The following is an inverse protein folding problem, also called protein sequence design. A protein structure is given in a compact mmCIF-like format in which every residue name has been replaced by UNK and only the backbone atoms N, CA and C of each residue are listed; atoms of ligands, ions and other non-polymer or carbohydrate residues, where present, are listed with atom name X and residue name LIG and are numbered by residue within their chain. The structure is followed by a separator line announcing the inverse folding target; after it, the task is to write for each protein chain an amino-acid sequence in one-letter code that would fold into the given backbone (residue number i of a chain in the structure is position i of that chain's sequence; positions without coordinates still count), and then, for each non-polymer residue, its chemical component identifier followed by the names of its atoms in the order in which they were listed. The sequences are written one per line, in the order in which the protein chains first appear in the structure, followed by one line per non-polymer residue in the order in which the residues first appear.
data_IF_084044284350
#
_entry.id   IF_084044284350
#
_cell.length_a   1.000
_cell.length_b   1.000
_cell.length_c   1.000
_cell.angle_alpha   90.00
_cell.angle_beta   90.00
_cell.angle_gamma   90.00
#
_symmetry.space_group_name_H-M   'P 1'
#
loop_
_entity.id
_entity.type
_entity.pdbx_description
1 polymer ?
#
# COMPACT_ATOMS: atom_id res chain seq x y z
N UNK A 1 -9.82 -8.98 -8.51
CA UNK A 1 -10.20 -10.27 -9.80
C UNK A 1 -10.86 -11.60 -9.01
N UNK A 2 -10.39 -12.43 -8.64
CA UNK A 2 -11.20 -13.67 -8.33
C UNK A 2 -12.16 -13.30 -7.67
N UNK A 3 -12.62 -12.84 -6.29
CA UNK A 3 -13.25 -12.21 -5.71
C UNK A 3 -14.49 -11.06 -6.50
N UNK A 4 -14.24 -10.75 -7.53
CA UNK A 4 -15.03 -9.79 -8.25
C UNK A 4 -15.86 -10.69 -8.84
N UNK A 5 -15.12 -11.59 -9.82
CA UNK A 5 -15.37 -12.87 -11.15
C UNK A 5 -16.94 -13.65 -10.37
N UNK A 6 -16.27 -14.16 -9.53
CA UNK A 6 -17.14 -14.81 -8.41
C UNK A 6 -18.13 -14.46 -7.96
N UNK A 7 -18.04 -13.52 -7.32
CA UNK A 7 -18.73 -12.24 -6.47
C UNK A 7 -19.76 -13.00 -5.19
N UNK A 8 -19.00 -13.72 -4.48
CA UNK A 8 -19.40 -14.51 -3.32
C UNK A 8 -18.89 -13.34 -2.12
N UNK A 9 -19.55 -13.44 -0.81
CA UNK A 9 -18.76 -12.59 0.26
C UNK A 9 -17.30 -13.28 0.45
N UNK A 10 -16.37 -12.67 0.20
CA UNK A 10 -14.46 -12.54 0.34
C UNK A 10 -14.22 -11.42 1.44
N UNK A 11 -12.93 -11.93 1.71
CA UNK A 11 -12.20 -10.68 2.25
C UNK A 11 -10.66 -11.54 2.23
N UNK A 12 -10.31 -10.32 2.07
CA UNK A 12 -8.53 -10.39 1.51
C UNK A 12 -7.83 -10.66 2.95
N UNK A 13 -7.09 -11.47 3.33
CA UNK A 13 -5.93 -11.39 4.55
C UNK A 13 -4.31 -11.11 3.74
N UNK A 14 -4.15 -10.24 4.40
CA UNK A 14 -2.47 -10.04 3.93
C UNK A 14 -1.39 -11.13 4.37
N UNK A 15 -0.41 -11.07 3.58
CA UNK A 15 0.88 -11.85 4.31
C UNK A 15 1.77 -10.98 5.07
N UNK A 16 1.50 -9.95 4.96
CA UNK A 16 2.38 -9.04 5.72
C UNK A 16 4.14 -8.76 5.29
N UNK A 17 4.53 -7.40 5.89
CA UNK A 17 5.98 -7.32 5.54
C UNK A 17 6.74 -7.62 6.12
N UNK A 18 7.78 -8.38 6.08
CA UNK A 18 9.05 -8.80 6.53
C UNK A 18 9.69 -8.20 7.46
N UNK A 19 9.86 -8.31 8.68
CA UNK A 19 10.79 -7.68 9.18
C UNK A 19 12.37 -6.78 8.72
N UNK A 20 12.77 -5.70 8.27
CA UNK A 20 14.27 -5.20 7.88
C UNK A 20 15.51 -5.87 9.04
N UNK A 21 16.28 -6.11 7.71
CA UNK A 21 17.40 -6.69 8.09
C UNK A 21 18.57 -5.54 8.69
N UNK A 22 19.16 -5.60 9.44
CA UNK A 22 20.17 -5.13 10.37
C UNK A 22 21.85 -5.49 10.17
N UNK A 23 22.37 -5.04 9.52
CA UNK A 23 23.57 -4.88 9.77
C UNK A 23 24.57 -3.82 10.28
N UNK A 24 25.53 -4.27 10.97
CA UNK A 24 26.49 -3.22 11.56
C UNK A 24 25.81 -1.78 12.99
N UNK A 25 24.38 -2.21 12.82
CA UNK A 25 23.50 -1.15 13.33
C UNK A 25 22.24 -0.78 12.01
N UNK A 26 22.92 -0.22 10.80
CA UNK A 26 22.16 0.25 9.92
C UNK A 26 20.82 -0.60 9.91
N UNK A 27 19.76 -0.33 9.16
CA UNK A 27 18.69 -1.46 8.03
C UNK A 27 19.15 -1.64 7.01
N UNK A 28 18.69 -2.56 6.70
CA UNK A 28 19.37 -3.14 5.05
C UNK A 28 18.42 -4.12 4.56
N UNK A 29 17.85 -3.50 3.52
CA UNK A 29 16.91 -4.33 2.94
C UNK A 29 17.32 -4.65 1.52
N UNK A 30 16.77 -5.25 0.59
CA UNK A 30 17.06 -5.58 -0.72
C UNK A 30 17.75 -4.58 -1.83
N UNK A 31 16.85 -3.05 -1.62
CA UNK A 31 17.18 -2.22 -2.60
C UNK A 31 18.49 -1.75 -2.19
N UNK A 32 19.00 -1.79 -1.19
CA UNK A 32 20.21 -1.14 -0.74
C UNK A 32 21.56 -2.14 -1.07
N UNK A 33 21.39 -3.67 -1.30
CA UNK A 33 22.15 -4.46 -1.87
C UNK A 33 22.36 -4.46 -3.65
N UNK A 34 21.03 -4.25 -4.11
CA UNK A 34 20.93 -3.63 -6.01
C UNK A 34 21.61 -2.56 -5.95
N UNK A 35 21.79 -0.69 -4.96
CA UNK A 35 22.76 -0.19 -5.11
C UNK A 35 23.80 -0.41 -5.43
N UNK A 36 24.13 -0.86 -4.47
CA UNK A 36 25.65 -1.67 -3.58
C UNK A 36 26.18 -2.39 -4.72
N UNK A 37 25.50 -3.19 -5.36
CA UNK A 37 26.03 -4.18 -6.46
C UNK A 37 25.91 -3.38 -7.93
N UNK A 38 24.96 -2.40 -7.84
CA UNK A 38 25.52 -1.05 -9.11
C UNK A 38 26.52 -0.06 -8.81
N UNK A 39 26.68 -0.18 -7.37
CA UNK A 39 27.96 0.69 -7.52
C UNK A 39 28.96 0.00 -7.12
N UNK A 40 29.47 -1.30 -7.64
CA UNK A 40 30.31 -1.93 -8.12
C UNK A 40 31.43 -1.53 -9.09
N UNK A 41 32.84 -1.64 -8.91
CA UNK A 41 33.80 -0.73 -9.43
C UNK A 41 33.70 0.78 -9.30
N UNK A 42 32.66 1.50 -8.51
CA UNK A 42 33.14 3.00 -8.25
C UNK A 42 33.44 2.40 -6.62
N UNK A 43 34.81 3.45 -6.51
CA UNK A 43 35.79 2.82 -5.49
C UNK A 43 34.84 3.12 -3.75
N UNK A 44 33.36 2.51 -3.90
CA UNK A 44 32.57 3.11 -2.14
C UNK A 44 32.00 1.90 -1.69
N UNK A 45 32.25 0.68 -2.32
CA UNK A 45 31.69 -0.61 -1.92
C UNK A 45 33.03 -1.59 -2.09
N UNK A 46 33.09 -3.07 -1.21
CA UNK A 46 33.52 -3.38 -1.75
C UNK A 46 33.19 -5.11 -1.89
N UNK A 47 33.10 -5.87 -2.42
CA UNK A 47 32.42 -7.59 -2.92
C UNK A 47 32.12 -7.93 -1.02
N UNK A 48 33.14 -7.92 -0.25
CA UNK A 48 32.95 -8.24 0.83
C UNK A 48 32.25 -7.70 1.53
N UNK A 49 31.63 -6.50 1.36
CA UNK A 49 30.76 -5.51 2.37
C UNK A 49 29.52 -6.31 1.61
N UNK A 50 29.19 -6.07 0.66
CA UNK A 50 28.35 -6.48 -0.34
C UNK A 50 27.51 -8.05 0.35
N UNK A 51 28.26 -9.11 0.26
CA UNK A 51 28.16 -10.16 0.46
C UNK A 51 28.67 -10.54 2.43
N UNK A 52 28.32 -9.74 2.92
CA UNK A 52 28.17 -9.28 4.55
C UNK A 52 26.63 -9.26 4.45
N UNK A 53 26.37 -8.04 3.79
CA UNK A 53 24.69 -7.45 4.05
C UNK A 53 24.04 -8.22 3.42
N UNK A 54 24.43 -9.16 2.49
CA UNK A 54 23.46 -9.87 1.72
C UNK A 54 22.44 -11.18 2.79
N UNK A 55 24.03 -11.42 3.61
CA UNK A 55 23.44 -12.44 4.78
C UNK A 55 22.24 -11.98 6.11
N UNK A 56 21.67 -10.73 5.82
CA UNK A 56 21.28 -10.03 6.81
C UNK A 56 19.85 -9.30 6.26
N UNK A 57 20.13 -9.35 4.76
CA UNK A 57 18.27 -8.88 4.04
C UNK A 57 17.62 -9.37 4.48
N UNK A 58 17.22 -10.66 4.23
CA UNK A 58 16.22 -11.57 4.70
C UNK A 58 16.19 -12.31 5.76
N UNK A 59 15.98 -11.57 6.87
CA UNK A 59 16.21 -12.39 8.59
C UNK A 59 15.00 -13.04 8.63
N UNK A 60 13.53 -13.36 7.81
CA UNK A 60 12.77 -14.38 7.50
C UNK A 60 11.42 -14.12 6.55
N UNK A 61 10.31 -14.58 7.18
CA UNK A 61 9.03 -14.72 6.18
C UNK A 61 8.32 -13.09 6.34
N UNK A 62 8.16 -12.66 5.06
CA UNK A 62 7.09 -11.57 4.65
C UNK A 62 7.27 -11.17 3.20
N UNK A 63 6.76 -10.23 2.93
CA UNK A 63 6.87 -9.54 1.72
C UNK A 63 7.77 -8.66 2.04
N UNK A 64 8.89 -7.91 1.07
CA UNK A 64 9.65 -7.19 1.09
C UNK A 64 9.42 -5.96 2.05
N UNK A 65 10.34 -5.57 3.03
CA UNK A 65 9.44 -4.81 3.76
C UNK A 65 9.96 -3.16 3.47
N UNK A 66 9.86 -2.55 2.09
CA UNK A 66 9.92 -1.59 1.74
C UNK A 66 8.48 -1.21 0.81
N UNK A 67 7.94 -0.19 0.19
CA UNK A 67 6.93 0.13 -0.71
C UNK A 67 7.04 -0.54 -2.21
N UNK A 68 7.56 -1.74 -2.23
CA UNK A 68 7.41 -2.82 -3.39
C UNK A 68 5.95 -2.76 -3.78
N UNK A 69 5.62 -3.64 -4.71
CA UNK A 69 4.29 -3.92 -5.37
C UNK A 69 3.42 -4.89 -4.42
N UNK A 70 4.52 -5.41 -3.57
CA UNK A 70 3.47 -6.75 -2.41
C UNK A 70 2.58 -5.35 -1.51
N UNK A 71 3.63 -4.36 -1.29
CA UNK A 71 3.26 -3.56 0.07
C UNK A 71 2.64 -2.88 -0.62
N UNK A 72 2.22 -2.21 -1.67
CA UNK A 72 1.33 -1.57 -2.32
C UNK A 72 0.24 -1.96 -2.29
N UNK A 73 0.31 -3.19 -3.16
CA UNK A 73 -1.18 -3.56 -3.25
C UNK A 73 -2.07 -4.30 -1.90
N UNK A 74 -0.88 -4.96 -0.87
CA UNK A 74 -1.99 -4.96 0.10
C UNK A 74 -2.21 -3.26 0.91
N UNK A 75 -1.25 -2.25 0.71
CA UNK A 75 -2.40 -0.87 1.39
C UNK A 75 -3.72 -0.93 0.58
N UNK A 76 -3.45 -1.34 -0.77
CA UNK A 76 -4.62 -1.06 -1.81
C UNK A 76 -5.85 -2.33 -1.11
N UNK A 77 -5.60 -3.05 -0.85
CA UNK A 77 -6.66 -4.26 -0.56
C UNK A 77 -7.60 -3.44 0.43
N UNK A 78 -6.85 -2.37 1.47
CA UNK A 78 -7.71 -1.90 2.75
C UNK A 78 -8.43 -0.48 2.00
N UNK A 79 -7.71 0.24 1.06
CA UNK A 79 -7.96 1.10 0.60
C UNK A 79 -9.45 0.93 0.01
N UNK A 80 -9.16 -0.15 -1.14
CA UNK A 80 -10.98 -0.39 -1.49
C UNK A 80 -11.74 -1.34 -0.92
N UNK A 81 -11.34 -1.44 0.67
CA UNK A 81 -12.08 -2.06 1.38
C UNK A 81 -12.27 -3.10 1.41
N UNK A 82 -11.41 -3.89 0.87
CA UNK A 82 -11.51 -5.92 0.90
C UNK A 82 -10.69 -6.26 2.22
N UNK A 83 -9.66 -5.73 2.40
CA UNK A 83 -9.17 -5.98 3.98
C UNK A 83 -9.63 -5.43 5.10
N UNK A 84 -9.13 -6.03 6.00
CA UNK A 84 -9.98 -5.19 7.58
C UNK A 84 -9.11 -3.94 8.03
N UNK A 85 -9.60 -3.06 8.22
CA UNK A 85 -8.78 -1.44 8.87
C UNK A 85 -7.81 -1.97 9.55
N UNK A 86 -6.53 -1.30 9.79
CA UNK A 86 -5.25 -1.20 10.26
C UNK A 86 -5.08 -2.77 10.10
N UNK A 87 -5.34 -3.50 8.56
CA UNK A 87 -4.57 -5.10 8.86
C UNK A 87 -3.41 -4.87 7.56
N UNK A 88 -3.37 -3.99 6.88
CA UNK A 88 -2.43 -4.28 5.53
C UNK A 88 -1.07 -4.23 5.86
N UNK A 89 -0.44 -3.25 7.01
CA UNK A 89 1.07 -3.57 7.09
C UNK A 89 1.47 -3.99 8.33
N UNK A 90 0.44 -4.83 9.07
CA UNK A 90 0.69 -5.52 10.23
C UNK A 90 2.08 -6.55 9.84
N UNK A 91 3.13 -6.75 10.28
CA UNK A 91 4.48 -7.42 10.08
C UNK A 91 3.82 -8.90 9.98
N UNK A 92 4.60 -9.63 8.90
CA UNK A 92 4.33 -11.12 8.70
C UNK A 92 4.44 -12.18 10.43
N UNK A 93 5.56 -11.94 10.86
CA UNK A 93 5.87 -12.48 11.98
C UNK A 93 5.39 -11.84 13.48
N UNK A 94 4.54 -10.95 12.90
CA UNK A 94 3.75 -10.32 13.99
C UNK A 94 2.48 -11.22 15.01
N UNK A 95 2.45 -11.12 16.03
CA UNK A 95 0.86 -11.90 16.93
C UNK A 95 -0.23 -10.85 16.61
N UNK A 96 -0.17 -9.95 16.23
CA UNK A 96 -0.89 -9.07 15.24
C UNK A 96 -1.62 -9.65 14.06
N UNK A 97 -1.09 -10.80 13.55
CA UNK A 97 -0.85 -11.39 11.80
C UNK A 97 -1.82 -12.06 12.45
N UNK A 98 -1.66 -12.88 13.23
CA UNK A 98 -2.29 -13.85 13.40
C UNK A 98 -3.73 -14.14 14.32
N UNK A 99 -3.70 -12.74 14.92
CA UNK A 99 -5.24 -12.19 15.56
C UNK A 99 -5.95 -11.53 13.98
N UNK A 100 -5.35 -10.58 13.43
CA UNK A 100 -6.06 -10.14 11.92
C UNK A 100 -6.69 -11.65 11.45
N UNK A 101 -6.06 -12.59 11.05
CA UNK A 101 -6.76 -13.39 10.20
C UNK A 101 -7.57 -14.22 11.27
N UNK A 102 -7.60 -14.61 12.45
CA UNK A 102 -8.63 -15.07 13.42
C UNK A 102 -10.00 -14.11 13.52
N UNK A 103 -9.91 -12.46 13.30
CA UNK A 103 -10.53 -11.43 13.19
C UNK A 103 -11.02 -11.79 12.05
N UNK A 104 -10.90 -11.76 10.73
CA UNK A 104 -11.26 -11.78 9.24
C UNK A 104 -12.19 -13.06 9.18
N UNK A 105 -11.45 -13.64 9.47
CA UNK A 105 -12.27 -15.54 9.76
C UNK A 105 -13.82 -15.57 10.40
N UNK A 106 -13.65 -14.33 11.63
CA UNK A 106 -15.16 -14.46 12.09
C UNK A 106 -15.99 -13.63 11.24
N UNK A 107 -14.99 -12.41 10.82
CA UNK A 107 -15.75 -11.36 9.81
C UNK A 107 -16.79 -12.35 8.49
N UNK A 108 -15.79 -12.89 8.25
CA UNK A 108 -16.43 -13.53 6.68
C UNK A 108 -17.71 -14.35 7.23
N UNK A 109 -18.03 -15.17 8.38
CA UNK A 109 -19.11 -15.03 8.16
C UNK A 109 -20.17 -14.16 8.07
N UNK A 110 -19.89 -13.23 8.93
CA UNK A 110 -20.93 -12.04 9.45
C UNK A 110 -21.32 -11.25 7.50
N UNK A 111 -20.08 -11.65 6.76
CA UNK A 111 -20.46 -11.17 5.30
C UNK A 111 -21.46 -11.44 4.53
N UNK A 112 -21.38 -13.06 5.25
CA UNK A 112 -22.25 -14.03 4.74
C UNK A 112 -23.52 -13.79 5.04
N UNK A 113 -23.60 -13.42 5.93
CA UNK A 113 -25.14 -13.66 6.90
C UNK A 113 -25.58 -12.53 6.07
N UNK A 114 -25.09 -10.98 6.36
CA UNK A 114 -25.37 -10.07 5.92
C UNK A 114 -25.49 -9.82 3.96
N UNK A 115 -24.87 -10.85 3.86
CA UNK A 115 -25.06 -11.25 2.02
C UNK A 115 -24.18 -9.92 1.26
N UNK A 116 -23.26 -8.95 2.04
CA UNK A 116 -22.42 -8.50 1.56
C UNK A 116 -21.31 -8.93 0.25
N UNK A 117 -21.40 -8.24 -0.97
CA UNK A 117 -20.98 -8.83 -1.77
C UNK A 117 -19.43 -8.12 -2.26
N UNK A 118 -18.16 -8.65 -2.88
CA UNK A 118 -17.25 -7.81 -3.77
C UNK A 118 -18.27 -7.10 -4.29
N UNK A 119 -19.29 -6.67 -5.10
CA UNK A 119 -19.58 -5.69 -5.90
C UNK A 119 -20.24 -4.83 -4.87
N UNK A 120 -20.84 -5.21 -3.65
CA UNK A 120 -21.40 -3.84 -2.75
C UNK A 120 -19.60 -3.14 -2.44
N UNK A 121 -19.14 -3.35 -2.61
CA UNK A 121 -17.35 -3.00 -1.97
C UNK A 121 -16.80 -2.60 -3.23
N UNK A 122 -16.39 -3.07 -3.81
CA UNK A 122 -15.59 -2.37 -5.24
C UNK A 122 -16.31 -1.98 -6.07
N UNK A 123 -16.10 -0.56 -5.98
CA UNK A 123 -17.08 -0.01 -7.66
C UNK A 123 -16.15 1.59 -7.84
N UNK A 124 -16.46 2.15 -8.49
CA UNK A 124 -15.88 3.13 -9.19
C UNK A 124 -15.15 3.96 -8.07
N UNK A 125 -15.89 4.67 -6.88
CA UNK A 125 -15.46 5.54 -5.61
C UNK A 125 -14.39 4.82 -4.96
N UNK A 126 -14.40 3.36 -4.37
CA UNK A 126 -13.19 2.87 -3.82
C UNK A 126 -12.38 2.66 -4.57
N UNK A 127 -12.47 2.47 -5.89
CA UNK A 127 -10.95 2.30 -7.14
C UNK A 127 -10.44 3.82 -7.33
N UNK A 128 -10.67 4.93 -7.38
CA UNK A 128 -10.66 5.96 -7.30
C UNK A 128 -9.95 6.26 -5.51
N UNK A 129 -10.49 5.65 -4.52
CA UNK A 129 -9.49 5.82 -3.37
C UNK A 129 -8.03 4.90 -3.54
N UNK A 130 -8.18 3.83 -3.95
CA UNK A 130 -6.66 3.02 -4.08
C UNK A 130 -6.32 4.14 -4.51
N UNK A 131 -6.48 4.43 -6.08
CA UNK A 131 -5.41 5.24 -6.81
C UNK A 131 -4.89 6.58 -6.28
N UNK A 132 -5.88 7.08 -5.01
CA UNK A 132 -5.45 7.98 -4.65
C UNK A 132 -4.91 8.02 -3.74
N UNK A 133 -4.71 6.84 -2.65
CA UNK A 133 -3.60 6.29 -1.92
C UNK A 133 -2.64 5.56 -2.64
N UNK A 134 -2.34 5.33 -3.82
CA UNK A 134 -1.49 4.79 -4.46
C UNK A 134 -0.31 5.78 -4.30
N UNK A 135 -0.98 7.19 -5.07
CA UNK A 135 -0.47 8.44 -5.05
C UNK A 135 0.22 9.06 -4.11
N UNK A 136 -0.58 9.11 -3.17
CA UNK A 136 0.17 9.32 -1.89
C UNK A 136 0.81 8.72 -1.09
N UNK A 137 0.60 7.45 -1.01
CA UNK A 137 2.21 6.66 -0.45
C UNK A 137 3.23 6.57 -1.67
N UNK A 138 3.01 7.28 -2.63
CA UNK A 138 3.88 7.11 -3.44
C UNK A 138 4.18 5.57 -4.12
N UNK A 139 3.45 4.52 -4.30
CA UNK A 139 3.02 3.15 -4.51
C UNK A 139 3.88 2.67 -5.87
N UNK A 140 4.15 1.60 -5.90
CA UNK A 140 4.72 1.47 -6.94
C UNK A 140 3.87 1.39 -8.04
N UNK A 141 4.67 1.54 -9.27
CA UNK A 141 3.98 2.07 -11.08
C UNK A 141 2.47 0.52 -11.17
N UNK A 142 2.67 -0.59 -10.94
CA UNK A 142 2.59 -1.94 -11.48
C UNK A 142 0.91 -1.77 -10.57
N UNK A 143 0.71 -0.72 -9.23
CA UNK A 143 -0.21 -0.90 -9.04
C UNK A 143 -1.21 -0.33 -9.95
N UNK A 144 -1.47 0.76 -10.80
CA UNK A 144 -1.80 1.39 -11.92
C UNK A 144 -2.71 -0.14 -12.94
N UNK A 145 -1.48 -1.02 -13.09
CA UNK A 145 -2.05 -2.32 -14.19
C UNK A 145 -2.76 -2.96 -12.85
N UNK A 146 -2.78 -3.09 -11.97
CA UNK A 146 -4.02 -3.76 -11.33
C UNK A 146 -5.02 -3.54 -11.19
N UNK A 147 -5.23 -1.96 -10.29
CA UNK A 147 -5.92 -0.68 -10.83
C UNK A 147 -6.92 -1.20 -11.66
N UNK A 148 -6.40 -0.71 -12.92
CA UNK A 148 -7.29 -0.98 -14.40
C UNK A 148 -8.02 -2.16 -14.69
N UNK A 149 -7.04 -3.14 -14.03
CA UNK A 149 -7.39 -4.54 -14.51
C UNK A 149 -8.77 -4.63 -13.36
N UNK A 150 -9.20 -4.20 -12.27
CA UNK A 150 -10.33 -4.58 -11.42
C UNK A 150 -11.10 -3.32 -11.79
N UNK A 151 -11.32 -2.59 -12.53
CA UNK A 151 -11.92 -1.81 -13.26
C UNK A 151 -12.88 -2.37 -14.77
N UNK A 152 -11.69 -2.80 -15.03
CA UNK A 152 -11.87 -3.46 -16.28
C UNK A 152 -12.83 -4.84 -16.33
N UNK A 153 -12.56 -5.52 -14.95
CA UNK A 153 -13.31 -6.83 -14.76
C UNK A 153 -14.50 -6.25 -14.32
N UNK A 154 -15.10 -5.26 -13.57
CA UNK A 154 -16.18 -4.60 -13.34
C UNK A 154 -16.72 -3.28 -14.52
N UNK A 155 -16.39 -3.70 -15.60
CA UNK A 155 -16.75 -2.69 -16.56
C UNK A 155 -16.73 -1.06 -16.31
N UNK A 156 -15.93 -0.61 -15.16
CA UNK A 156 -16.02 0.55 -14.50
C UNK A 156 -15.12 1.17 -15.96
N UNK A 157 -15.61 2.35 -16.53
CA UNK A 157 -14.30 3.01 -17.31
C UNK A 157 -13.77 4.34 -16.47
N UNK A 158 -12.34 3.86 -16.40
CA UNK A 158 -11.17 3.61 -15.69
C UNK A 158 -10.01 4.02 -16.58
N UNK A 159 -9.87 5.47 -16.93
CA UNK A 159 -8.46 5.90 -17.52
C UNK A 159 -7.36 5.64 -17.40
N UNK A 160 -6.02 6.14 -18.06
CA UNK A 160 -4.95 6.13 -17.26
C UNK A 160 -4.41 7.63 -16.91
N UNK A 161 -5.06 8.28 -17.39
CA UNK A 161 -5.24 9.80 -17.20
C UNK A 161 -5.79 10.64 -15.92
N UNK A 162 -6.75 9.41 -15.44
CA UNK A 162 -6.76 10.07 -13.82
C UNK A 162 -5.91 9.94 -13.00
N UNK A 163 -4.95 9.03 -12.93
CA UNK A 163 -3.81 8.95 -12.56
C UNK A 163 -2.59 10.44 -12.67
N UNK A 164 -2.11 10.72 -13.90
CA UNK A 164 -2.02 11.93 -13.88
C UNK A 164 -2.70 12.83 -12.95
N UNK A 165 -3.88 13.62 -13.18
CA UNK A 165 -4.56 14.29 -12.62
C UNK A 165 -4.65 14.39 -11.13
N UNK A 166 -4.63 13.35 -10.38
CA UNK A 166 -4.23 12.73 -9.27
C UNK A 166 -3.20 12.87 -8.74
N UNK A 167 -1.96 12.61 -9.32
CA UNK A 167 -0.96 13.01 -9.38
C UNK A 167 -0.40 14.59 -9.00
N UNK A 168 -0.46 14.95 -10.14
CA UNK A 168 -1.03 16.78 -9.24
C UNK A 168 -1.56 16.98 -8.63
N UNK A 169 -2.16 16.70 -7.52
CA UNK A 169 -3.43 17.03 -6.74
C UNK A 169 -3.00 16.28 -5.41
N UNK A 170 -2.81 15.32 -5.50
CA UNK A 170 -2.56 14.56 -3.96
C UNK A 170 -1.17 14.78 -3.76
N UNK A 171 -0.31 15.14 -2.86
CA UNK A 171 0.97 15.03 -2.07
C UNK A 171 1.50 13.81 -2.03
N UNK A 172 2.64 13.47 -2.04
CA UNK A 172 2.95 12.06 -1.47
C UNK A 172 3.49 12.50 0.18
N UNK A 173 3.33 11.23 1.06
CA UNK A 173 2.93 11.71 2.49
C UNK A 173 3.54 10.59 3.24
N UNK A 174 4.27 9.45 2.64
CA UNK A 174 4.93 8.50 3.04
C UNK A 174 6.32 8.59 3.17
N UNK A 175 7.06 8.75 3.88
CA UNK A 175 8.69 8.19 3.98
C UNK A 175 9.29 7.07 4.34
N UNK A 176 8.59 6.32 2.82
CA UNK A 176 8.81 5.05 3.07
C UNK A 176 9.59 4.30 1.99
N UNK A 177 11.14 3.55 2.08
CA UNK A 177 11.67 3.32 1.09
C UNK A 177 10.75 2.56 -0.11
N UNK A 178 10.71 2.98 -1.83
CA UNK A 178 12.22 3.81 -1.90
C UNK A 178 11.99 5.43 -1.72
N UNK A 179 11.18 5.79 -1.68
CA UNK A 179 10.47 7.43 -1.74
C UNK A 179 11.51 7.87 -0.08
N UNK A 180 11.56 7.52 0.80
CA UNK A 180 11.96 8.07 1.98
C UNK A 180 12.84 6.66 2.94
N UNK A 181 13.29 6.81 4.03
CA UNK A 181 14.29 6.34 4.74
C UNK A 181 13.68 5.12 5.22
N UNK A 182 12.16 5.22 6.10
CA UNK A 182 11.62 4.21 6.73
C UNK A 182 11.01 2.63 5.79
N UNK A 183 10.44 2.11 6.54
CA UNK A 183 10.18 0.46 5.79
C UNK A 183 8.51 0.22 6.49
N UNK A 184 7.99 -0.53 5.82
CA UNK A 184 6.37 -0.86 5.87
C UNK A 184 5.92 -0.90 7.62
N UNK A 185 7.48 -1.54 8.23
CA UNK A 185 6.70 -1.89 9.36
C UNK A 185 7.13 -0.73 10.04
N UNK A 186 8.04 0.35 10.43
CA UNK A 186 7.95 1.77 10.70
C UNK A 186 6.14 2.71 10.32
N UNK A 187 5.36 2.21 9.22
CA UNK A 187 4.82 2.75 8.61
C UNK A 187 3.46 2.24 9.73
N UNK A 188 3.49 0.91 9.78
CA UNK A 188 2.70 0.24 10.53
C UNK A 188 2.92 0.84 11.81
N UNK A 189 4.25 1.09 13.23
CA UNK A 189 3.75 1.52 14.24
C UNK A 189 3.84 2.93 14.20
N UNK A 190 4.04 3.77 13.11
CA UNK A 190 2.93 5.11 13.22
C UNK A 190 1.39 5.46 12.52
N UNK A 191 0.50 4.54 12.55
CA UNK A 191 -0.60 4.13 12.36
C UNK A 191 -0.87 3.38 11.01
N UNK A 192 -0.04 3.07 10.59
CA UNK A 192 -0.36 2.12 9.56
C UNK A 192 -1.34 2.87 8.02
N UNK A 193 -2.22 2.13 7.75
CA UNK A 193 -3.61 3.04 6.46
C UNK A 193 -4.37 3.59 6.52
N UNK A 194 -4.85 3.30 7.73
CA UNK A 194 -6.02 4.11 8.62
C UNK A 194 -5.43 5.57 8.75
N UNK A 195 -4.05 5.88 9.49
CA UNK A 195 -3.18 6.93 9.35
C UNK A 195 -3.39 7.72 7.84
N UNK A 196 -2.45 6.70 6.77
CA UNK A 196 -2.64 7.47 5.62
C UNK A 196 -4.34 8.10 5.27
N UNK A 197 -5.16 7.18 5.57
CA UNK A 197 -6.25 7.69 4.65
C UNK A 197 -7.39 8.70 5.70
N UNK A 198 -6.85 8.83 6.91
CA UNK A 198 -7.29 9.77 7.93
C UNK A 198 -6.71 11.11 7.39
N UNK A 199 -5.40 11.57 7.01
CA UNK A 199 -4.70 12.04 6.36
C UNK A 199 -5.26 12.56 5.22
N UNK A 200 -5.75 11.41 4.26
CA UNK A 200 -6.33 12.17 2.56
C UNK A 200 -7.78 12.43 2.90
N UNK A 201 -8.15 12.38 4.09
CA UNK A 201 -9.77 12.29 4.02
C UNK A 201 -10.56 13.29 3.48
N UNK A 202 -10.05 14.34 2.93
CA UNK A 202 -10.65 15.27 1.82
C UNK A 202 -10.55 14.78 0.91
N UNK A 203 -9.88 14.19 0.18
CA UNK A 203 -9.71 13.77 -1.02
C UNK A 203 -10.33 12.18 -1.05
N UNK A 204 -10.72 11.52 -0.57
CA UNK A 204 -11.38 10.16 -0.55
C UNK A 204 -12.95 10.22 -0.13
N UNK A 205 -13.56 9.56 -1.28
CA UNK A 205 -14.85 9.14 -0.98
C UNK A 205 -14.93 8.24 0.33
N UNK A 206 -15.94 8.67 1.68
CA UNK A 206 -16.04 8.28 2.20
C UNK A 206 -16.77 7.36 2.71
N UNK A 207 -17.58 7.26 1.98
CA UNK A 207 -19.32 6.65 2.16
C UNK A 207 -18.98 4.73 1.39
N UNK A 208 -18.11 5.05 1.14
CA UNK A 208 -17.59 3.30 0.66
C UNK A 208 -17.69 2.22 1.20
N UNK A 209 -18.31 1.57 1.44
CA UNK A 209 -18.85 0.38 2.21
C UNK A 209 -17.28 -0.92 2.53
N UNK A 210 -17.17 -1.39 3.32
CA UNK A 210 -15.89 -2.27 3.54
C UNK A 210 -16.24 -3.21 4.11
N UNK A 211 -15.28 -4.58 3.85
CA UNK A 211 -15.83 -5.91 4.90
C UNK A 211 -15.35 -5.72 6.29
N UNK A 212 -15.35 -4.84 7.05
CA UNK A 212 -15.79 -4.09 8.60
C UNK A 212 -17.54 -4.19 8.38
N UNK A 213 -18.19 -3.78 7.56
CA UNK A 213 -19.31 -4.04 7.45
C UNK A 213 -19.96 -2.09 7.88
N UNK A 214 -19.09 -1.58 7.46
CA UNK A 214 -19.20 -0.17 7.87
C UNK A 214 -18.35 0.52 6.89
N UNK A 215 -18.61 2.06 6.46
CA UNK A 215 -18.16 2.93 6.09
C UNK A 215 -16.70 2.77 6.13
N UNK A 216 -15.99 3.99 4.87
CA UNK A 216 -14.72 3.72 5.48
C UNK A 216 -14.74 5.56 6.46
N UNK A 217 -15.87 5.98 6.72
CA UNK A 217 -15.69 7.15 7.58
C UNK A 217 -15.76 7.00 8.70
N UNK A 218 -16.87 6.21 8.90
CA UNK A 218 -16.56 4.72 10.63
C UNK A 218 -15.54 4.29 11.01
N UNK A 219 -14.80 3.47 9.83
CA UNK A 219 -13.50 3.23 10.42
C UNK A 219 -12.74 4.10 10.87
N UNK A 220 -12.15 5.25 9.76
CA UNK A 220 -11.39 6.03 10.23
C UNK A 220 -11.70 7.17 11.68
N UNK A 221 -12.97 7.05 11.73
CA UNK A 221 -13.14 7.35 13.19
C UNK A 221 -12.87 6.71 14.39
N UNK A 222 -12.92 5.16 14.53
CA UNK A 222 -12.19 4.40 15.22
C UNK A 222 -10.79 4.38 15.48
N UNK A 223 -9.98 4.95 14.57
CA UNK A 223 -8.53 4.68 14.18
C UNK A 223 -7.99 5.13 15.34
N UNK A 224 -6.57 4.99 15.42
CA UNK A 224 -5.38 5.59 16.82
C UNK A 224 -5.06 6.91 16.37
N UNK A 225 -5.47 7.93 16.62
CA UNK A 225 -5.47 9.76 16.45
C UNK A 225 -3.56 10.09 16.23
N UNK A 226 -3.18 9.43 16.87
CA UNK A 226 -1.47 9.88 17.25
C UNK A 226 -0.66 8.93 15.74
N UNK A 227 -0.06 9.64 15.19
CA UNK A 227 0.90 9.39 14.01
C UNK A 227 2.04 9.88 13.71
N UNK A 228 3.00 9.21 13.73
CA UNK A 228 4.32 9.55 13.61
C UNK A 228 4.99 10.45 12.46
N UNK A 229 4.83 11.69 13.02
CA UNK A 229 5.04 12.55 11.60
C UNK A 229 6.33 12.42 10.74
N UNK A 230 7.58 11.65 11.20
CA UNK A 230 8.35 11.24 10.79
C UNK A 230 8.00 10.43 9.15
N UNK A 231 7.34 9.57 9.46
CA UNK A 231 6.86 8.54 8.99
C UNK A 231 5.72 8.88 7.97
N UNK A 232 4.81 9.42 8.54
CA UNK A 232 3.26 9.89 7.60
C UNK A 232 3.33 11.80 7.81
N UNK A 233 3.80 12.11 6.87
CA UNK A 233 3.63 13.35 7.06
C UNK A 233 2.43 14.01 6.42
N UNK A 234 2.16 15.05 6.64
CA UNK A 234 0.41 15.50 6.48
C UNK A 234 0.45 16.43 5.29
N UNK A 235 -0.92 16.83 4.06
CA UNK A 235 -1.09 16.78 3.16
C UNK A 235 -0.70 18.54 3.11
N UNK A 236 -0.51 18.58 4.26
CA UNK A 236 -0.08 20.37 4.38
C UNK A 236 1.43 20.83 4.28
N UNK A 237 2.24 19.69 4.89
CA UNK A 237 3.51 19.79 4.98
C UNK A 237 4.05 18.31 4.18
N UNK A 238 3.57 17.95 2.98
CA UNK A 238 3.89 16.35 2.35
C UNK A 238 5.82 16.32 2.09
N UNK A 239 5.98 15.32 1.98
CA UNK A 239 6.74 14.56 1.45
C UNK A 239 7.64 15.45 -0.46
N UNK A 240 6.48 15.38 -0.74
CA UNK A 240 6.67 16.07 -1.99
C UNK A 240 5.16 16.75 -2.56
N UNK A 241 4.98 17.77 -3.19
CA UNK A 241 4.06 18.16 -3.60
C UNK A 241 3.33 18.11 -4.38
N UNK A 242 3.77 16.79 -5.44
CA UNK A 242 2.86 16.31 -6.16
C UNK A 242 3.24 14.77 -6.24
N UNK A 243 2.66 13.62 -6.52
CA UNK A 243 2.85 12.21 -6.30
C UNK A 243 4.07 11.74 -6.92
N UNK A 244 4.14 10.63 -6.65
CA UNK A 244 5.68 9.73 -7.53
C UNK A 244 5.48 9.24 -9.10
N UNK A 245 4.22 9.84 -9.65
CA UNK A 245 3.80 9.16 -10.63
C UNK A 245 3.39 10.29 -12.05
N UNK A 246 3.93 10.34 -13.38
CA UNK A 246 3.77 10.83 -13.88
C UNK A 246 3.26 10.13 -15.39
N UNK A 247 1.98 10.42 -16.24
CA UNK A 247 2.01 9.37 -17.32
C UNK A 247 2.36 10.55 -18.81
N UNK A 248 3.08 10.28 -19.32
CA UNK A 248 3.90 10.31 -20.32
C UNK A 248 3.00 9.85 -21.52
N UNK A 249 2.69 10.54 -22.60
CA UNK A 249 2.49 10.75 -24.14
C UNK A 249 3.16 11.60 -24.98
N UNK A 250 3.07 11.08 -26.24
CA UNK A 250 4.00 11.57 -27.21
C UNK A 250 4.26 10.85 -28.72
N UNK A 251 4.52 11.23 -29.69
CA UNK A 251 4.69 9.95 -31.01
C UNK A 251 4.91 8.97 -30.66
N UNK A 252 6.06 8.17 -29.31
CA UNK A 252 6.28 7.51 -28.89
C UNK A 252 5.59 6.53 -28.04
N UNK A 253 4.53 7.35 -27.01
CA UNK A 253 4.10 6.33 -26.62
C UNK A 253 2.84 7.07 -26.91
N UNK A 254 1.74 7.06 -27.83
CA UNK A 254 0.59 7.32 -28.43
C UNK A 254 -1.06 6.92 -26.97
N UNK A 255 -0.47 5.53 -26.53
CA UNK A 255 -1.72 5.40 -25.67
C UNK A 255 -1.00 5.73 -24.06
N UNK A 256 -0.05 6.49 -23.88
CA UNK A 256 0.75 6.86 -22.57
C UNK A 256 1.83 5.50 -22.63
N UNK A 257 2.94 5.89 -21.20
CA UNK A 257 3.81 5.20 -20.49
C UNK A 257 3.87 5.19 -19.31
#
# INVERSE_FOLDING_TARGET
MAAERVNIPSILVTGGPMYPGRYKGEVVVTPDINEAVAALGIRKVTEEDILARENYVCPGPGACPVLGTANTMQILSEAIGMSLSGSSTAPAQSSERLRIAKRSGRRIVDLVQEKIKPSDIIGEDSLRNAAMVDIAIGGSTNAILHILTFANELAIGFDLEIFDQYSRKIPCICNVKPNGEYTVVDLHSAGGVPAIMRELKSFLHLDCLTVDGKTLKENLSNSKEEVDRKVIYSVNQPLNKEGGLAILKGNLAPNGS
#
